data_IF_074274443424
#
_entry.id   IF_074274443424
#
_cell.length_a   1.000
_cell.length_b   1.000
_cell.length_c   1.000
_cell.angle_alpha   90.00
_cell.angle_beta   90.00
_cell.angle_gamma   90.00
#
_symmetry.space_group_name_H-M   'P 1'
#
loop_
_entity.id
_entity.type
_entity.pdbx_description
1 polymer ?
#
# COMPACT_ATOMS: atom_id res chain seq x y z
N UNK A 1 -31.99 -1.75 -44.59
CA UNK A 1 -31.73 -0.31 -44.17
C UNK A 1 -31.60 0.10 -45.31
N UNK A 2 -31.98 1.56 -45.75
CA UNK A 2 -31.70 2.21 -46.69
C UNK A 2 -30.65 3.22 -46.73
N UNK A 3 -29.95 2.92 -47.22
CA UNK A 3 -28.57 3.20 -47.37
C UNK A 3 -28.28 4.84 -47.50
N UNK A 4 -29.15 5.98 -47.82
CA UNK A 4 -29.33 6.77 -47.93
C UNK A 4 -29.68 8.00 -47.08
N UNK A 5 -30.07 6.52 -45.80
CA UNK A 5 -30.73 7.08 -44.29
C UNK A 5 -29.40 6.70 -43.03
N UNK A 6 -28.91 5.71 -43.34
CA UNK A 6 -27.30 5.80 -42.69
C UNK A 6 -26.34 6.42 -43.02
N UNK A 7 -26.27 7.52 -44.64
CA UNK A 7 -25.75 8.62 -44.87
C UNK A 7 -25.88 9.96 -44.05
N UNK A 8 -27.13 9.89 -44.13
CA UNK A 8 -27.60 11.22 -43.50
C UNK A 8 -27.77 10.87 -41.96
N UNK A 9 -27.52 10.03 -41.61
CA UNK A 9 -27.25 9.91 -39.64
C UNK A 9 -25.86 10.45 -39.74
N UNK A 10 -25.04 10.16 -40.35
CA UNK A 10 -23.54 9.91 -40.16
C UNK A 10 -23.07 11.68 -40.34
N UNK A 11 -23.84 12.05 -41.60
CA UNK A 11 -23.44 13.57 -41.84
C UNK A 11 -24.10 14.45 -40.80
N UNK A 12 -25.26 14.05 -40.26
CA UNK A 12 -25.62 14.87 -38.98
C UNK A 12 -24.49 14.32 -37.83
N UNK A 13 -24.33 13.16 -37.48
CA UNK A 13 -22.86 12.88 -36.30
C UNK A 13 -22.09 13.83 -36.45
N UNK A 14 -21.35 13.27 -37.48
CA UNK A 14 -20.28 14.83 -38.02
C UNK A 14 -20.60 16.13 -37.71
N UNK A 15 -21.42 16.76 -38.27
CA UNK A 15 -21.99 17.75 -38.11
C UNK A 15 -21.70 18.19 -36.46
N UNK A 16 -22.36 17.45 -36.04
CA UNK A 16 -22.50 18.18 -34.17
C UNK A 16 -21.53 17.60 -33.08
N UNK A 17 -20.68 16.49 -33.71
CA UNK A 17 -19.37 16.26 -32.77
C UNK A 17 -18.36 16.19 -33.11
N UNK A 18 -18.01 16.20 -34.64
CA UNK A 18 -16.85 16.97 -35.57
C UNK A 18 -16.56 18.40 -35.42
N UNK A 19 -17.72 19.27 -35.66
CA UNK A 19 -17.38 20.52 -35.77
C UNK A 19 -17.14 21.32 -34.22
N UNK A 20 -17.72 21.18 -33.23
CA UNK A 20 -17.12 21.91 -31.88
C UNK A 20 -15.68 21.28 -32.05
N UNK A 21 -15.38 19.72 -31.93
CA UNK A 21 -14.03 19.44 -31.78
C UNK A 21 -12.91 20.00 -32.57
N UNK A 22 -13.55 20.20 -33.94
CA UNK A 22 -12.72 21.33 -34.62
C UNK A 22 -12.13 21.93 -34.23
N UNK A 23 -13.39 23.11 -34.00
CA UNK A 23 -13.54 23.95 -33.24
C UNK A 23 -12.73 24.44 -32.11
N UNK A 24 -12.88 23.47 -31.52
CA UNK A 24 -11.81 23.42 -30.10
C UNK A 24 -10.44 23.33 -30.39
N UNK A 25 -10.22 21.92 -31.41
CA UNK A 25 -8.81 22.17 -31.87
C UNK A 25 -8.27 22.99 -32.52
N UNK A 26 -8.78 23.89 -33.33
CA UNK A 26 -8.99 25.20 -34.53
C UNK A 26 -8.61 26.34 -33.28
N UNK A 27 -9.20 26.66 -32.05
CA UNK A 27 -8.50 27.86 -31.07
C UNK A 27 -7.83 27.19 -30.23
N UNK A 28 -7.14 26.24 -30.09
CA UNK A 28 -5.94 25.65 -29.17
C UNK A 28 -5.01 26.01 -30.88
N UNK A 29 -4.77 25.68 -31.46
CA UNK A 29 -4.07 25.59 -33.15
C UNK A 29 -4.16 27.11 -33.16
N UNK A 30 -4.46 28.03 -33.09
CA UNK A 30 -4.66 29.30 -32.90
C UNK A 30 -3.85 29.90 -32.16
N UNK A 31 -3.52 29.80 -31.01
CA UNK A 31 -2.84 30.33 -30.06
C UNK A 31 -1.36 30.14 -29.31
N UNK A 32 -1.09 28.96 -30.56
CA UNK A 32 0.63 28.84 -30.34
C UNK A 32 0.67 28.65 -31.97
N UNK A 33 1.73 28.87 -32.45
CA UNK A 33 2.39 28.48 -33.69
C UNK A 33 3.49 27.56 -33.90
N UNK A 34 3.92 27.02 -32.68
CA UNK A 34 4.70 25.97 -32.53
C UNK A 34 3.81 24.60 -32.69
N UNK A 35 2.15 25.25 -31.42
CA UNK A 35 1.49 24.07 -31.65
C UNK A 35 1.27 23.27 -33.18
N UNK A 36 0.97 24.26 -34.11
CA UNK A 36 0.92 23.65 -35.25
C UNK A 36 1.70 23.38 -35.80
N UNK A 37 3.16 23.11 -35.68
CA UNK A 37 4.29 22.32 -36.42
C UNK A 37 4.14 21.14 -35.66
N UNK A 38 3.50 20.96 -34.36
CA UNK A 38 3.72 19.62 -33.53
C UNK A 38 2.90 18.60 -33.89
N UNK A 39 1.49 19.00 -34.76
CA UNK A 39 0.23 18.39 -35.02
C UNK A 39 0.04 18.10 -36.37
N UNK A 40 0.89 18.83 -37.35
CA UNK A 40 0.65 18.59 -38.60
C UNK A 40 1.04 17.11 -39.27
N UNK A 41 1.94 16.27 -38.73
CA UNK A 41 2.48 14.75 -38.65
C UNK A 41 1.90 14.01 -38.20
N UNK A 42 0.55 14.28 -37.56
CA UNK A 42 -0.63 13.88 -36.94
C UNK A 42 -1.79 14.03 -38.12
N UNK A 43 -2.18 14.90 -38.83
CA UNK A 43 -3.28 14.70 -39.99
C UNK A 43 -2.22 14.26 -40.96
N UNK A 44 -1.29 13.82 -41.45
CA UNK A 44 -0.71 13.22 -42.70
C UNK A 44 -0.61 11.99 -42.91
N UNK A 45 -0.62 11.64 -41.23
CA UNK A 45 -1.02 9.99 -40.73
C UNK A 45 -2.56 10.09 -40.53
N UNK A 46 -3.33 10.73 -39.99
CA UNK A 46 -4.65 10.30 -40.53
C UNK A 46 -5.30 10.16 -41.83
N UNK A 47 -4.70 11.09 -43.04
CA UNK A 47 -5.22 11.05 -44.08
C UNK A 47 -4.45 9.40 -44.78
N UNK A 48 -3.51 9.46 -43.97
CA UNK A 48 -3.00 7.89 -44.62
C UNK A 48 -3.45 6.90 -44.70
N UNK A 49 -4.59 6.71 -43.77
CA UNK A 49 -5.39 5.62 -42.90
C UNK A 49 -6.74 4.98 -43.91
N UNK A 50 -6.63 3.92 -44.27
CA UNK A 50 -8.12 3.10 -45.29
C UNK A 50 -9.25 3.51 -43.86
N UNK A 51 -10.30 4.41 -44.99
CA UNK A 51 -11.03 4.92 -45.05
C UNK A 51 -12.22 4.35 -43.46
N UNK A 52 -12.16 2.86 -43.29
CA UNK A 52 -12.66 2.09 -42.29
C UNK A 52 -11.67 2.46 -40.87
N UNK A 53 -10.64 2.40 -41.08
CA UNK A 53 -9.94 2.68 -39.69
C UNK A 53 -9.90 4.28 -39.42
N UNK A 54 -10.13 5.04 -40.05
CA UNK A 54 -10.26 6.48 -40.39
C UNK A 54 -11.74 6.60 -39.47
N UNK A 55 -12.62 6.05 -39.97
CA UNK A 55 -14.11 6.04 -39.32
C UNK A 55 -14.24 5.49 -37.42
N UNK A 56 -13.66 4.35 -37.56
CA UNK A 56 -13.29 4.00 -35.86
C UNK A 56 -12.81 5.05 -35.62
N UNK A 57 -11.33 6.00 -35.49
CA UNK A 57 -11.14 6.68 -35.16
C UNK A 57 -11.29 7.60 -35.05
N UNK A 58 -12.15 8.44 -35.31
CA UNK A 58 -13.09 9.67 -35.44
C UNK A 58 -14.25 9.46 -34.55
N UNK A 59 -14.74 8.02 -34.61
CA UNK A 59 -15.83 7.89 -34.08
C UNK A 59 -15.90 7.80 -32.44
N UNK A 60 -14.44 7.18 -32.40
CA UNK A 60 -13.81 7.02 -30.44
C UNK A 60 -12.92 7.83 -30.42
N UNK A 61 -12.21 8.89 -31.04
CA UNK A 61 -12.21 10.26 -30.50
C UNK A 61 -12.32 10.94 -29.37
N UNK A 62 -13.60 11.35 -29.64
CA UNK A 62 -14.35 12.14 -28.56
C UNK A 62 -14.63 11.28 -27.01
N UNK A 63 -14.35 9.98 -27.05
CA UNK A 63 -14.69 8.88 -26.25
C UNK A 63 -13.51 8.93 -25.21
N UNK A 64 -12.40 9.17 -25.68
CA UNK A 64 -11.35 9.45 -24.86
C UNK A 64 -10.99 10.10 -24.21
N UNK A 65 -11.39 11.71 -24.19
CA UNK A 65 -11.11 12.68 -23.34
C UNK A 65 -12.09 12.50 -21.79
N UNK A 66 -13.57 11.94 -22.62
CA UNK A 66 -14.33 11.86 -20.97
C UNK A 66 -13.63 10.30 -20.27
N UNK A 67 -13.07 9.19 -20.65
CA UNK A 67 -12.88 8.18 -20.03
C UNK A 67 -11.56 8.78 -19.41
N UNK A 68 -10.25 9.45 -19.81
CA UNK A 68 -9.48 9.61 -19.31
C UNK A 68 -9.91 11.11 -18.09
N UNK A 69 -10.56 11.88 -18.05
CA UNK A 69 -11.28 12.52 -17.07
C UNK A 69 -12.11 11.53 -16.09
N UNK A 70 -12.13 10.44 -16.49
CA UNK A 70 -13.08 9.65 -15.21
C UNK A 70 -12.35 9.17 -14.67
N UNK A 71 -11.06 8.69 -15.41
CA UNK A 71 -10.00 7.93 -14.67
C UNK A 71 -9.43 9.17 -13.89
N UNK A 72 -9.01 10.52 -14.21
CA UNK A 72 -8.06 11.16 -12.85
C UNK A 72 -9.01 11.51 -11.87
N UNK A 73 -10.31 11.45 -12.73
CA UNK A 73 -11.36 12.33 -11.34
C UNK A 73 -11.95 11.32 -9.95
N UNK A 74 -11.48 9.98 -10.53
CA UNK A 74 -11.48 8.46 -10.01
C UNK A 74 -10.09 8.64 -8.83
N UNK A 75 -9.33 9.07 -9.49
CA UNK A 75 -8.20 9.12 -8.99
C UNK A 75 -7.85 10.35 -7.67
N UNK A 76 -8.13 11.21 -8.05
CA UNK A 76 -8.25 12.25 -7.26
C UNK A 76 -9.35 11.94 -6.19
N UNK A 77 -10.71 11.54 -6.15
CA UNK A 77 -11.54 10.47 -5.11
C UNK A 77 -10.63 10.09 -4.31
N UNK A 78 -10.01 8.96 -4.83
CA UNK A 78 -9.51 7.57 -4.36
C UNK A 78 -8.29 8.17 -3.52
N UNK A 79 -7.30 9.43 -3.91
CA UNK A 79 -6.04 9.90 -3.34
C UNK A 79 -6.90 10.51 -2.55
N UNK A 80 -7.96 11.82 -2.25
CA UNK A 80 -8.51 12.20 -1.47
C UNK A 80 -9.19 11.66 -0.30
N UNK A 81 -9.73 10.28 -0.35
CA UNK A 81 -10.46 9.08 0.51
C UNK A 81 -9.24 8.92 1.15
N UNK A 82 -8.02 8.69 1.25
CA UNK A 82 -6.86 8.09 1.47
C UNK A 82 -6.31 9.30 2.42
N UNK A 83 -6.17 11.08 1.82
CA UNK A 83 -6.12 11.74 2.49
C UNK A 83 -7.00 12.41 3.64
N UNK A 84 -8.38 12.10 3.64
CA UNK A 84 -9.00 12.57 4.42
C UNK A 84 -9.10 11.74 6.04
N UNK A 85 -8.52 10.39 5.24
CA UNK A 85 -8.43 9.03 6.56
C UNK A 85 -6.76 9.09 7.05
N UNK A 86 -6.08 9.66 6.17
CA UNK A 86 -4.74 10.43 6.74
C UNK A 86 -4.57 11.23 7.94
N UNK A 87 -5.24 12.25 7.90
CA UNK A 87 -5.55 13.77 8.55
C UNK A 87 -6.03 13.43 9.73
N UNK A 88 -6.96 12.63 10.25
CA UNK A 88 -7.66 11.61 10.92
C UNK A 88 -6.86 11.25 11.87
N UNK A 89 -5.99 9.90 11.27
CA UNK A 89 -5.25 9.22 12.40
C UNK A 89 -3.76 9.85 12.76
N UNK A 90 -3.29 10.71 12.17
CA UNK A 90 -2.32 11.51 12.62
C UNK A 90 -2.73 12.12 14.20
N UNK A 91 -4.02 12.60 13.73
CA UNK A 91 -4.51 13.50 14.69
C UNK A 91 -4.83 12.52 16.23
N UNK A 92 -5.81 10.98 15.88
CA UNK A 92 -5.71 10.24 16.56
C UNK A 92 -4.36 9.88 17.45
N UNK A 93 -3.08 9.58 16.60
CA UNK A 93 -1.94 9.12 16.91
C UNK A 93 -1.64 9.65 18.34
N UNK A 94 -1.82 11.37 18.42
CA UNK A 94 -1.30 12.18 19.29
C UNK A 94 -2.42 11.87 20.78
N UNK A 95 -3.37 11.66 20.01
CA UNK A 95 -4.85 11.47 21.08
C UNK A 95 -4.93 10.05 21.53
N UNK A 96 -4.54 9.14 21.20
CA UNK A 96 -4.82 7.71 21.73
C UNK A 96 -3.30 7.46 22.55
N UNK A 97 -1.98 7.87 22.28
CA UNK A 97 -0.50 7.96 22.88
C UNK A 97 -0.73 9.00 24.36
N UNK A 98 -1.77 9.90 24.14
CA UNK A 98 -1.93 11.06 25.58
C UNK A 98 -3.09 10.92 26.19
N UNK A 99 -4.23 9.94 25.75
CA UNK A 99 -5.33 9.48 26.63
C UNK A 99 -5.12 8.27 27.36
N UNK A 100 -5.16 8.57 28.43
CA UNK A 100 -5.51 7.10 29.63
C UNK A 100 -6.74 6.34 28.98
N UNK A 101 -7.86 7.22 28.27
CA UNK A 101 -8.57 5.68 27.49
C UNK A 101 -8.28 5.82 26.31
N UNK A 102 -7.90 4.98 25.46
CA UNK A 102 -7.94 4.52 24.18
C UNK A 102 -9.63 4.37 23.85
N UNK A 103 -10.29 5.01 23.44
CA UNK A 103 -10.91 5.05 22.47
C UNK A 103 -10.96 4.72 20.72
N UNK A 104 -9.93 3.73 20.31
CA UNK A 104 -10.37 3.27 18.88
C UNK A 104 -11.63 2.95 18.49
N UNK A 105 -11.21 3.18 17.12
CA UNK A 105 -12.69 2.38 16.25
C UNK A 105 -13.17 1.12 16.85
N UNK A 106 -12.18 0.29 17.17
CA UNK A 106 -12.48 -1.48 17.37
C UNK A 106 -12.07 -1.32 19.08
N UNK A 107 -11.68 -0.55 19.71
CA UNK A 107 -11.02 -0.91 21.08
C UNK A 107 -9.84 -1.93 21.16
N UNK A 108 -9.44 -1.65 20.05
CA UNK A 108 -7.88 -2.95 20.40
C UNK A 108 -7.04 -1.53 19.14
N UNK A 109 -5.80 -1.79 20.41
CA UNK A 109 -4.17 -1.54 19.84
C UNK A 109 -3.47 -2.60 19.57
N UNK A 110 -2.67 -2.20 18.29
CA UNK A 110 -1.45 -3.17 17.91
C UNK A 110 -0.38 -2.47 17.73
N UNK A 111 0.67 -3.19 18.23
CA UNK A 111 1.55 -2.47 18.11
C UNK A 111 2.98 -2.80 17.14
N UNK A 112 3.21 -2.36 16.26
CA UNK A 112 4.10 -2.74 15.33
C UNK A 112 5.60 -2.39 15.86
N UNK A 113 6.48 -3.00 15.50
CA UNK A 113 8.05 -3.17 16.11
C UNK A 113 8.94 -3.27 15.03
N UNK A 114 9.87 -2.59 14.44
CA UNK A 114 10.72 -2.58 13.95
C UNK A 114 11.85 -1.86 14.17
N UNK A 115 13.23 -1.99 13.17
CA UNK A 115 14.25 -1.21 13.18
C UNK A 115 13.82 -0.18 12.53
N UNK A 116 14.70 1.30 12.62
CA UNK A 116 14.27 2.50 11.88
C UNK A 116 14.42 2.25 10.79
N UNK A 117 16.05 1.32 9.80
CA UNK A 117 16.62 1.27 8.68
C UNK A 117 15.31 0.44 8.15
N UNK A 118 14.58 0.04 8.68
CA UNK A 118 13.36 -0.82 8.06
C UNK A 118 12.17 -0.12 7.35
N UNK A 119 12.61 1.20 7.89
CA UNK A 119 11.65 2.73 6.99
C UNK A 119 11.49 2.35 5.45
N UNK A 120 12.41 2.04 4.81
CA UNK A 120 12.78 2.19 3.50
C UNK A 120 12.05 0.79 3.00
N UNK A 121 11.72 -0.04 3.65
CA UNK A 121 11.27 -1.23 2.73
C UNK A 121 10.20 -0.50 2.19
N UNK A 122 10.10 -1.17 0.89
CA UNK A 122 8.70 -1.45 -0.04
C UNK A 122 8.10 -2.55 0.51
N UNK A 123 6.83 -2.63 0.02
CA UNK A 123 5.73 -3.77 0.21
C UNK A 123 5.53 -4.48 -1.29
N UNK A 124 6.30 -3.87 -2.40
CA UNK A 124 6.36 -4.53 -3.90
C UNK A 124 6.72 -5.95 -3.12
N UNK A 125 7.42 -5.99 -2.37
CA UNK A 125 7.77 -7.77 -2.30
C UNK A 125 6.45 -8.95 -1.78
N UNK A 126 5.57 -7.92 -1.26
CA UNK A 126 4.46 -8.99 -1.09
C UNK A 126 3.53 -8.99 -2.38
N UNK A 127 3.28 -8.44 -3.45
CA UNK A 127 2.48 -8.35 -4.68
C UNK A 127 3.53 -8.52 -5.43
N UNK A 128 3.23 -10.49 -6.00
CA UNK A 128 3.46 -11.01 -7.31
C UNK A 128 3.17 -10.26 -8.50
N UNK A 129 4.07 -9.42 -9.03
CA UNK A 129 3.99 -8.58 -9.80
C UNK A 129 2.97 -8.84 -11.39
N UNK A 130 2.40 -9.63 -11.24
CA UNK A 130 1.75 -10.02 -11.97
C UNK A 130 0.27 -9.24 -13.14
N UNK A 131 -0.17 -8.55 -11.76
CA UNK A 131 -1.68 -7.72 -11.92
C UNK A 131 -0.99 -6.04 -11.92
N UNK A 132 -0.51 -5.38 -12.09
CA UNK A 132 0.05 -4.54 -12.49
C UNK A 132 0.39 -3.49 -13.41
N UNK A 133 -0.52 -3.91 -14.86
CA UNK A 133 0.07 -3.48 -15.98
C UNK A 133 -0.47 -2.04 -16.01
N UNK A 134 -0.84 -1.20 -15.08
CA UNK A 134 -1.35 0.19 -14.86
C UNK A 134 -1.14 1.05 -13.20
N UNK A 135 -0.83 0.33 -12.43
CA UNK A 135 -0.59 1.24 -11.10
C UNK A 135 0.43 0.25 -10.02
N UNK A 136 1.43 0.79 -10.35
CA UNK A 136 2.44 0.46 -9.33
C UNK A 136 3.18 0.95 -8.39
N UNK A 137 1.79 1.94 -7.42
CA UNK A 137 2.07 2.28 -6.27
C UNK A 137 2.92 1.45 -5.25
N UNK A 138 3.97 2.20 -4.74
CA UNK A 138 5.48 1.88 -4.29
C UNK A 138 5.19 1.77 -2.56
N UNK A 139 4.28 0.98 -1.82
CA UNK A 139 4.11 1.25 -0.71
C UNK A 139 4.66 0.54 0.08
N UNK A 140 4.84 0.91 1.58
CA UNK A 140 5.95 0.73 2.41
C UNK A 140 4.98 -0.70 3.72
N UNK A 141 5.85 -1.30 4.10
CA UNK A 141 5.53 -2.35 4.53
C UNK A 141 4.55 -1.62 6.05
N UNK A 142 4.97 -0.57 6.68
CA UNK A 142 4.46 -0.17 7.87
C UNK A 142 2.64 0.67 7.18
N UNK A 143 2.49 0.77 6.15
CA UNK A 143 1.26 1.02 5.37
C UNK A 143 0.05 0.13 4.89
N UNK A 144 1.03 -1.16 4.50
CA UNK A 144 -0.02 -1.97 4.20
C UNK A 144 -0.44 -2.53 5.38
N UNK A 145 0.61 -3.13 6.58
CA UNK A 145 0.23 -3.47 8.08
C UNK A 145 -1.14 -2.58 8.67
N UNK A 146 -0.55 -1.24 8.59
CA UNK A 146 -2.29 -0.44 9.37
C UNK A 146 -3.02 -0.39 8.20
N UNK A 147 -3.32 -0.41 6.60
CA UNK A 147 -4.40 -0.59 6.38
C UNK A 147 -5.10 -1.75 6.34
N UNK A 148 -3.97 -3.39 6.71
CA UNK A 148 -4.76 -4.56 7.05
C UNK A 148 -5.36 -4.55 8.41
N UNK A 149 -4.37 -3.48 9.09
CA UNK A 149 -5.21 -3.77 10.88
C UNK A 149 -6.28 -2.80 10.79
N UNK A 150 -6.54 -1.82 10.25
CA UNK A 150 -7.59 -1.04 9.88
C UNK A 150 -9.09 -1.70 10.01
N UNK A 151 -9.32 -2.78 9.40
CA UNK A 151 -10.20 -3.85 9.81
C UNK A 151 -10.86 -4.25 10.94
N UNK A 152 -10.03 -4.07 11.97
CA UNK A 152 -10.02 -4.94 13.72
C UNK A 152 -9.33 -4.03 14.21
N UNK A 153 -8.52 -3.11 14.35
CA UNK A 153 -7.51 -2.25 15.31
C UNK A 153 -7.29 -1.14 14.95
N UNK A 154 -6.25 -0.51 15.64
CA UNK A 154 -5.16 0.32 15.41
C UNK A 154 -3.93 -0.05 15.37
N UNK A 155 -3.14 0.02 14.34
CA UNK A 155 -1.83 -0.39 14.36
C UNK A 155 -1.18 1.24 15.26
N UNK A 156 0.06 1.36 16.04
CA UNK A 156 1.12 2.02 16.17
C UNK A 156 2.38 1.58 16.16
N UNK A 157 3.15 2.34 15.87
CA UNK A 157 4.73 2.09 15.71
C UNK A 157 5.35 3.20 16.76
N UNK A 158 6.72 2.77 16.99
CA UNK A 158 7.33 3.57 17.03
C UNK A 158 8.14 4.73 16.56
N UNK A 159 8.47 5.97 16.83
CA UNK A 159 9.86 6.38 15.93
C UNK A 159 9.61 7.74 15.05
N UNK A 160 10.34 8.59 14.27
CA UNK A 160 10.31 9.70 13.83
C UNK A 160 9.07 9.94 13.21
N UNK A 161 8.27 11.11 13.19
CA UNK A 161 7.73 11.37 12.63
C UNK A 161 7.53 11.94 11.05
N UNK A 162 7.51 10.78 9.88
CA UNK A 162 7.64 11.39 8.78
C UNK A 162 6.52 12.03 8.02
N UNK A 163 7.44 12.93 7.28
CA UNK A 163 6.75 14.25 7.24
C UNK A 163 5.74 14.50 6.07
N UNK A 164 5.59 12.71 5.48
CA UNK A 164 5.36 12.65 4.35
C UNK A 164 4.15 11.54 3.75
N UNK A 165 3.95 10.68 4.22
CA UNK A 165 3.21 9.30 4.05
C UNK A 165 2.09 9.30 4.62
N UNK A 166 0.95 9.47 2.97
CA UNK A 166 -0.09 9.71 3.41
C UNK A 166 -1.11 8.61 3.80
N UNK A 167 -0.42 6.89 4.32
CA UNK A 167 -1.13 5.83 4.80
C UNK A 167 -0.33 5.01 5.68
N UNK A 168 0.60 5.92 6.44
CA UNK A 168 1.40 4.70 7.17
C UNK A 168 0.68 4.58 8.73
N UNK A 169 0.91 3.77 9.51
CA UNK A 169 0.90 3.52 10.83
C UNK A 169 1.14 4.87 11.77
N UNK A 170 0.17 5.60 12.75
CA UNK A 170 0.51 6.28 13.50
C UNK A 170 1.67 6.21 14.47
N UNK A 171 2.74 7.10 15.10
CA UNK A 171 3.82 6.79 15.58
C UNK A 171 4.24 7.94 16.58
N UNK A 172 4.24 7.20 18.06
CA UNK A 172 4.49 7.56 18.94
C UNK A 172 6.25 8.64 19.02
N UNK A 173 6.50 9.89 18.87
CA UNK A 173 7.66 10.20 18.96
C UNK A 173 8.53 9.70 20.12
N UNK A 174 9.57 8.86 19.95
CA UNK A 174 10.51 8.75 21.70
C UNK A 174 12.23 9.39 21.40
N UNK A 175 12.65 9.52 22.41
CA UNK A 175 14.23 9.73 22.71
C UNK A 175 14.99 8.19 22.62
N UNK A 176 15.96 8.49 22.21
CA UNK A 176 16.84 6.99 22.54
C UNK A 176 16.67 6.74 24.23
N UNK A 177 16.84 7.63 24.84
CA UNK A 177 16.70 7.51 26.63
C UNK A 177 15.28 7.11 26.97
N UNK A 178 14.44 7.38 26.43
CA UNK A 178 12.89 6.84 26.11
C UNK A 178 12.34 6.38 25.87
N UNK A 179 13.06 5.76 24.64
CA UNK A 179 12.43 4.11 23.99
C UNK A 179 12.18 3.44 25.06
N UNK A 180 13.16 3.06 25.75
CA UNK A 180 13.39 1.38 26.40
C UNK A 180 11.17 1.55 27.60
N UNK A 181 11.38 2.89 27.92
CA UNK A 181 10.19 3.01 29.11
C UNK A 181 8.76 2.65 27.87
N UNK A 182 9.08 3.51 26.62
CA UNK A 182 7.80 4.11 25.74
C UNK A 182 7.33 2.49 24.92
N UNK A 183 8.39 2.11 24.81
CA UNK A 183 8.05 0.70 23.60
C UNK A 183 7.63 -0.42 24.84
N UNK A 184 8.17 -0.41 26.33
CA UNK A 184 7.50 -1.44 27.52
C UNK A 184 5.84 -1.17 27.99
N UNK A 185 5.63 0.14 27.44
CA UNK A 185 4.20 0.74 27.74
C UNK A 185 3.27 0.44 26.77
N UNK A 186 3.65 0.47 25.30
CA UNK A 186 2.61 0.26 24.51
C UNK A 186 2.68 -1.39 24.41
N UNK A 187 3.72 -2.25 24.57
CA UNK A 187 3.62 -3.79 24.62
C UNK A 187 2.87 -4.05 26.04
N UNK A 188 2.92 -3.09 26.63
CA UNK A 188 1.77 -3.98 27.79
C UNK A 188 0.23 -3.59 27.14
N UNK A 189 0.23 -2.12 26.50
CA UNK A 189 -1.63 -1.71 26.40
C UNK A 189 -1.58 -2.41 24.77
N UNK A 190 -0.66 -3.02 24.00
CA UNK A 190 -1.24 -3.83 22.72
C UNK A 190 -2.09 -4.73 23.00
N UNK A 191 -2.90 -5.17 22.26
CA UNK A 191 -3.91 -5.89 22.15
C UNK A 191 -3.38 -7.16 21.34
N UNK A 192 -1.92 -6.80 20.27
CA UNK A 192 -1.24 -7.73 19.35
C UNK A 192 -0.50 -6.64 19.12
N UNK A 193 1.21 -7.76 19.16
CA UNK A 193 2.51 -7.24 18.80
C UNK A 193 2.44 -8.02 16.98
N UNK A 194 2.83 -6.93 16.20
CA UNK A 194 3.45 -7.46 14.99
C UNK A 194 4.77 -7.21 15.04
N UNK A 195 5.81 -7.96 14.85
CA UNK A 195 7.84 -7.35 15.10
C UNK A 195 8.37 -7.85 13.77
N UNK A 196 9.09 -7.35 13.18
CA UNK A 196 10.04 -7.63 12.35
C UNK A 196 11.33 -8.22 13.04
N UNK A 197 11.31 -9.24 13.13
CA UNK A 197 12.86 -10.02 14.14
C UNK A 197 13.95 -9.35 13.47
N UNK A 198 14.63 -9.12 14.39
CA UNK A 198 16.35 -9.03 13.79
C UNK A 198 17.19 -8.82 15.19
N UNK A 199 18.29 -9.18 15.20
CA UNK A 199 19.50 -9.26 16.50
C UNK A 199 20.18 -7.87 16.39
N UNK A 200 20.02 -6.75 15.34
CA UNK A 200 20.47 -5.43 15.22
C UNK A 200 19.85 -4.67 16.31
N UNK A 201 20.14 -3.11 16.55
CA UNK A 201 19.80 -2.18 17.59
C UNK A 201 19.01 -2.51 18.83
N UNK A 202 18.03 -1.26 18.96
CA UNK A 202 17.02 -1.87 19.97
C UNK A 202 16.16 -2.96 19.88
N UNK A 203 15.80 -3.14 18.72
CA UNK A 203 14.74 -4.34 18.08
C UNK A 203 15.19 -5.36 18.66
N UNK A 204 16.05 -5.73 18.94
CA UNK A 204 17.31 -7.17 19.24
C UNK A 204 16.80 -7.55 20.79
N UNK A 205 16.69 -6.02 21.97
CA UNK A 205 16.64 -6.02 22.99
C UNK A 205 15.04 -6.16 23.30
N UNK A 206 14.09 -5.69 22.47
CA UNK A 206 12.71 -5.90 22.18
C UNK A 206 12.33 -7.25 21.96
N UNK A 207 12.87 -7.91 21.12
CA UNK A 207 12.54 -9.43 20.85
C UNK A 207 13.26 -10.27 22.06
N UNK A 208 14.10 -10.71 22.91
CA UNK A 208 14.46 -11.11 23.99
C UNK A 208 13.48 -10.60 25.19
N UNK A 209 13.16 -8.95 25.32
CA UNK A 209 11.97 -9.28 26.05
C UNK A 209 10.71 -9.87 26.11
N UNK A 210 9.94 -10.41 24.32
CA UNK A 210 9.24 -10.80 23.96
C UNK A 210 9.43 -12.21 24.67
N UNK A 211 10.84 -12.77 23.84
CA UNK A 211 10.68 -14.06 24.29
C UNK A 211 10.90 -14.51 25.59
N UNK A 212 11.18 -13.90 26.46
CA UNK A 212 11.01 -14.08 27.74
C UNK A 212 9.83 -14.13 28.62
N UNK A 213 9.02 -13.22 28.12
CA UNK A 213 7.55 -13.10 28.75
C UNK A 213 6.61 -13.75 27.75
N UNK A 214 5.76 -14.90 28.82
CA UNK A 214 5.12 -15.46 28.03
C UNK A 214 3.57 -14.83 27.56
N UNK A 215 3.33 -13.47 28.41
CA UNK A 215 2.25 -12.89 27.85
C UNK A 215 2.48 -12.26 26.80
N UNK A 216 3.79 -11.54 26.77
CA UNK A 216 4.00 -10.53 25.36
C UNK A 216 4.23 -11.93 23.82
N UNK A 217 4.73 -12.74 24.23
CA UNK A 217 5.24 -14.21 23.36
C UNK A 217 3.92 -14.59 22.84
N UNK A 218 2.77 -14.77 23.48
CA UNK A 218 1.69 -15.21 23.06
C UNK A 218 0.76 -14.33 21.78
N UNK A 219 1.00 -12.98 21.97
CA UNK A 219 0.15 -11.95 21.36
C UNK A 219 0.85 -11.66 20.18
N UNK A 220 2.40 -12.28 19.90
CA UNK A 220 3.42 -11.32 18.81
C UNK A 220 3.20 -12.22 17.75
N UNK A 221 2.95 -11.70 17.12
CA UNK A 221 3.09 -12.13 15.19
C UNK A 221 4.60 -11.40 15.14
N UNK A 222 5.60 -12.70 14.40
CA UNK A 222 6.64 -12.24 13.70
C UNK A 222 6.10 -12.51 12.17
N UNK A 223 6.82 -11.13 11.53
CA UNK A 223 6.75 -11.07 10.32
C UNK A 223 8.36 -11.21 9.84
N UNK A 224 8.26 -12.09 8.90
CA UNK A 224 9.34 -12.92 8.30
C UNK A 224 10.21 -11.75 7.34
N UNK A 225 11.08 -11.98 7.70
CA UNK A 225 11.77 -11.12 6.34
C UNK A 225 11.88 -11.39 5.42
N UNK A 226 11.82 -10.75 3.92
CA UNK A 226 12.15 -11.24 2.66
C UNK A 226 13.39 -11.47 2.24
N UNK A 227 13.99 -12.66 1.27
CA UNK A 227 15.38 -12.85 1.34
C UNK A 227 16.39 -12.08 0.35
N UNK A 228 15.87 -10.69 0.40
CA UNK A 228 16.80 -9.44 0.37
C UNK A 228 16.95 -8.84 1.14
N UNK A 229 16.66 -8.83 2.06
CA UNK A 229 16.87 -8.27 3.48
C UNK A 229 17.47 -8.97 4.13
N UNK A 230 17.49 -10.43 4.40
CA UNK A 230 18.39 -11.41 4.81
C UNK A 230 18.68 -12.20 4.26
N UNK A 231 19.64 -12.40 3.80
CA UNK A 231 20.09 -14.09 2.80
C UNK A 231 19.43 -14.62 4.08
N UNK A 232 19.11 -16.37 3.72
CA UNK A 232 18.92 -17.46 4.83
C UNK A 232 20.58 -18.16 5.00
N UNK A 233 21.35 -17.18 4.69
CA UNK A 233 22.93 -17.67 4.55
C UNK A 233 23.26 -17.05 6.10
N UNK A 234 22.85 -15.97 5.72
CA UNK A 234 23.47 -14.59 6.79
C UNK A 234 23.44 -14.77 8.49
N UNK A 235 24.72 -14.30 9.02
CA UNK A 235 24.78 -14.82 10.22
C UNK A 235 23.70 -14.69 11.32
N UNK A 236 23.21 -13.38 10.87
CA UNK A 236 21.90 -12.84 11.59
C UNK A 236 21.00 -13.84 11.02
N UNK A 237 20.75 -14.92 10.14
CA UNK A 237 19.10 -15.27 10.60
C UNK A 237 19.83 -16.35 10.83
N UNK A 238 20.68 -16.87 11.25
CA UNK A 238 21.21 -18.22 12.39
C UNK A 238 20.82 -18.09 13.61
N UNK A 239 21.30 -16.81 13.66
CA UNK A 239 21.26 -16.06 15.51
C UNK A 239 19.56 -15.64 15.64
N UNK A 240 18.74 -15.66 14.85
CA UNK A 240 17.79 -15.26 14.71
C UNK A 240 17.17 -16.87 15.07
N UNK A 241 17.37 -17.89 14.19
CA UNK A 241 16.83 -19.04 14.08
C UNK A 241 17.28 -20.15 15.76
N UNK A 242 18.29 -19.43 15.54
CA UNK A 242 19.17 -20.01 17.70
C UNK A 242 18.13 -19.63 18.32
N UNK A 243 18.09 -18.30 18.37
CA UNK A 243 17.36 -17.62 19.65
C UNK A 243 15.94 -17.96 19.83
N UNK A 244 15.53 -18.57 18.08
CA UNK A 244 13.88 -18.47 18.73
C UNK A 244 13.88 -20.60 19.60
N UNK A 245 14.81 -21.00 18.55
CA UNK A 245 14.56 -22.27 18.97
C UNK A 245 15.13 -22.78 20.80
N UNK A 246 15.73 -21.17 21.21
CA UNK A 246 16.24 -21.85 22.42
C UNK A 246 15.02 -21.39 23.52
N UNK A 247 13.80 -20.95 22.62
CA UNK A 247 12.56 -20.54 23.82
C UNK A 247 12.12 -21.62 22.63
N UNK A 248 12.27 -22.93 22.42
CA UNK A 248 11.46 -23.72 22.60
C UNK A 248 10.05 -23.48 21.22
N UNK A 249 10.59 -21.96 20.15
CA UNK A 249 9.85 -21.79 19.32
C UNK A 249 10.11 -22.47 17.60
N UNK A 250 9.51 -23.08 17.33
CA UNK A 250 9.75 -23.51 15.72
C UNK A 250 10.04 -22.72 14.54
N UNK A 251 10.84 -22.37 14.58
CA UNK A 251 11.17 -21.04 13.45
C UNK A 251 11.25 -21.56 11.76
N UNK A 252 10.18 -20.81 11.29
CA UNK A 252 10.17 -21.29 9.98
C UNK A 252 11.15 -21.20 8.72
N UNK A 253 12.34 -21.76 9.05
CA UNK A 253 13.66 -21.61 7.93
C UNK A 253 13.77 -21.78 6.65
N UNK A 254 12.22 -22.43 6.06
CA UNK A 254 12.13 -23.08 4.74
C UNK A 254 11.58 -21.74 4.21
N UNK A 255 10.67 -21.25 4.95
CA UNK A 255 9.54 -20.61 3.91
C UNK A 255 10.19 -18.66 4.54
N UNK A 256 9.73 -18.24 3.06
CA UNK A 256 10.15 -17.17 3.20
C UNK A 256 8.69 -15.97 3.13
N UNK A 257 8.07 -14.50 3.72
CA UNK A 257 7.28 -13.98 3.45
C UNK A 257 6.26 -14.38 4.58
N UNK A 258 6.54 -15.13 5.12
CA UNK A 258 5.61 -15.72 6.29
C UNK A 258 5.39 -14.64 7.65
N UNK A 259 4.01 -14.96 7.92
CA UNK A 259 3.52 -14.72 9.70
C UNK A 259 3.40 -15.68 10.21
N UNK A 260 4.19 -15.80 11.25
CA UNK A 260 4.28 -16.63 12.56
C UNK A 260 4.26 -16.14 13.64
N UNK A 261 3.57 -17.03 14.79
CA UNK A 261 3.24 -16.79 16.09
C UNK A 261 4.04 -18.09 16.86
N UNK A 262 4.03 -17.99 17.81
CA UNK A 262 5.12 -18.56 18.49
C UNK A 262 4.76 -20.01 19.40
N UNK A 263 3.45 -20.19 19.14
CA UNK A 263 2.95 -21.61 18.66
C UNK A 263 3.04 -22.25 17.70
N UNK A 264 3.24 -21.38 16.79
CA UNK A 264 3.78 -22.67 15.57
C UNK A 264 2.84 -22.41 14.56
N UNK A 265 1.45 -21.23 14.70
CA UNK A 265 0.68 -21.22 13.50
C UNK A 265 1.94 -20.20 12.94
N UNK A 266 1.06 -20.81 11.28
CA UNK A 266 2.12 -19.35 10.16
C UNK A 266 1.11 -19.25 8.79
N UNK A 267 1.03 -18.35 8.59
CA UNK A 267 0.69 -17.83 7.42
C UNK A 267 1.61 -17.56 6.27
N UNK A 268 1.52 -18.11 5.12
CA UNK A 268 2.69 -17.74 4.31
C UNK A 268 1.44 -16.76 3.39
N UNK A 269 2.41 -15.78 2.93
CA UNK A 269 2.25 -14.09 2.37
C UNK A 269 2.07 -14.40 0.20
N UNK A 270 2.86 -15.53 -0.10
CA UNK A 270 3.04 -15.94 -1.23
C UNK A 270 2.05 -17.11 -1.38
N UNK A 271 1.04 -16.77 -2.56
CA UNK A 271 -0.05 -17.73 -2.77
C UNK A 271 -1.26 -17.20 -3.31
N UNK A 272 -1.41 -15.84 -3.76
CA UNK A 272 -2.81 -15.36 -3.78
C UNK A 272 -3.24 -14.07 -2.55
N UNK A 273 -2.71 -14.87 -1.33
CA UNK A 273 -2.93 -13.57 -0.18
C UNK A 273 -1.78 -12.89 -0.32
N UNK A 274 -1.52 -12.66 -1.33
CA UNK A 274 0.01 -11.32 -1.63
C UNK A 274 -1.12 -9.94 -1.61
N UNK A 275 -2.16 -9.72 -1.86
CA UNK A 275 -3.24 -8.89 -1.82
C UNK A 275 -3.40 -8.17 -0.21
N UNK A 276 -3.50 -7.21 -0.32
CA UNK A 276 -3.83 -6.46 1.13
C UNK A 276 -5.03 -6.96 1.78
N UNK A 277 -6.27 -7.63 1.04
CA UNK A 277 -6.96 -8.38 1.97
C UNK A 277 -6.74 -9.68 2.75
N UNK A 278 -5.72 -10.50 1.84
CA UNK A 278 -5.00 -11.79 2.12
C UNK A 278 -3.92 -11.26 3.87
N UNK A 279 -3.06 -10.40 3.89
CA UNK A 279 -2.61 -9.79 4.54
C UNK A 279 -3.78 -9.41 5.86
N UNK A 280 -4.85 -8.93 5.61
CA UNK A 280 -5.43 -8.65 6.69
C UNK A 280 -6.25 -9.90 7.16
N UNK A 281 -6.83 -10.51 6.27
CA UNK A 281 -7.50 -11.98 6.72
C UNK A 281 -6.29 -12.65 7.88
N UNK A 282 -4.63 -13.09 7.62
CA UNK A 282 -3.66 -13.75 7.99
C UNK A 282 -3.64 -13.18 8.99
N UNK A 283 -3.69 -11.40 9.74
CA UNK A 283 -3.41 -11.09 10.67
C UNK A 283 -4.52 -10.93 11.57
N UNK A 284 -5.63 -11.20 10.94
CA UNK A 284 -7.15 -11.45 11.88
C UNK A 284 -7.48 -13.14 12.46
N UNK A 285 -7.17 -13.53 11.83
CA UNK A 285 -7.22 -15.12 12.23
C UNK A 285 -5.72 -15.67 12.87
N UNK A 286 -4.99 -14.88 12.94
CA UNK A 286 -3.49 -15.05 13.51
C UNK A 286 -3.76 -14.83 14.98
N UNK A 287 -4.40 -13.52 15.14
CA UNK A 287 -4.90 -12.93 16.62
C UNK A 287 -5.98 -13.35 17.04
N UNK A 288 -7.16 -13.83 16.33
CA UNK A 288 -8.52 -14.24 16.88
C UNK A 288 -7.95 -15.17 17.73
N UNK A 289 -7.33 -16.17 17.60
CA UNK A 289 -6.66 -17.12 18.38
C UNK A 289 -5.55 -17.26 19.57
N UNK A 290 -4.98 -16.01 19.84
CA UNK A 290 -4.32 -15.56 20.88
C UNK A 290 -4.47 -14.92 21.94
#
# INVERSE_FOLDING_TARGET
MDPSESERNFRTICRWVLTPFLCLLSIAIAGDPNTRATIAPMFGFLEALPRPVYAVVIVTLPFVPPIIIAVMVFRVLVWWSHYKSYKSRTDAAEILLSAKNLDTKHGKLYLYLRKFESDNFRADWFYRDDDSLFFSFKTRIDEELALAVDAFGTLVCLGRRLRALPAGAPRKQSTNIGWPKDVAELMDKASGIIMFPTMLGATASELRTILKNKALLRKTIFLMPPPFIYSRRSQEWFQLKSLFESHGITFPSDKEGVLFSADGRFCELNGGLGSRAGLSFALERLFSDA
#
